data_IF_765802911263
#
_entry.id   IF_765802911263
#
_cell.length_a   1.000
_cell.length_b   1.000
_cell.length_c   1.000
_cell.angle_alpha   90.00
_cell.angle_beta   90.00
_cell.angle_gamma   90.00
#
_symmetry.space_group_name_H-M   'P 1'
#
loop_
_entity.id
_entity.type
_entity.pdbx_description
1 polymer ?
#
# COMPACT_ATOMS: atom_id res chain seq x y z
N UNK A 1 -0.03 -1.97 -4.04
CA UNK A 1 0.38 -2.78 -3.32
C UNK A 1 -0.44 -2.56 -1.88
N UNK A 2 -0.34 -1.20 -1.28
CA UNK A 2 -0.32 -0.57 0.27
C UNK A 2 -0.76 0.79 -0.29
N UNK A 3 -0.83 1.52 1.19
CA UNK A 3 -1.27 2.71 1.41
C UNK A 3 -1.10 2.77 2.69
N UNK A 4 -0.28 4.51 2.81
CA UNK A 4 -0.10 4.43 4.62
C UNK A 4 -1.54 4.84 4.67
N UNK A 5 -1.91 4.74 5.87
CA UNK A 5 -2.91 4.63 6.94
C UNK A 5 -2.71 6.21 7.59
N UNK A 6 -3.45 7.25 7.13
CA UNK A 6 -3.82 8.53 7.93
C UNK A 6 -2.69 9.88 7.34
N UNK A 7 -2.52 9.51 6.13
CA UNK A 7 -1.54 10.30 4.83
C UNK A 7 -2.58 11.21 4.17
N UNK A 8 -2.82 12.47 4.21
CA UNK A 8 -3.72 13.08 3.40
C UNK A 8 -3.74 12.42 1.51
N UNK A 9 -4.37 12.03 1.20
CA UNK A 9 -4.84 11.28 -0.58
C UNK A 9 -4.05 12.03 -1.36
N UNK A 10 -4.08 13.31 -1.21
CA UNK A 10 -3.11 14.83 -2.01
C UNK A 10 -1.68 14.51 -1.69
N UNK A 11 -1.15 13.99 -0.06
CA UNK A 11 0.18 14.38 0.08
C UNK A 11 0.86 14.04 -1.29
N UNK A 12 2.53 14.70 -1.30
CA UNK A 12 3.34 14.05 -2.42
C UNK A 12 3.85 12.44 -2.42
N UNK A 13 4.03 12.39 -1.15
CA UNK A 13 4.56 11.03 -0.74
C UNK A 13 3.27 9.99 -0.32
N UNK A 14 1.86 10.14 -0.29
CA UNK A 14 0.84 9.22 -0.50
C UNK A 14 1.40 8.14 -1.63
N UNK A 15 1.00 6.56 -1.96
CA UNK A 15 0.84 6.17 -2.42
C UNK A 15 0.32 6.45 -4.14
N UNK A 16 -0.63 6.70 -3.29
CA UNK A 16 -1.58 7.57 -4.68
C UNK A 16 -1.12 8.25 -5.46
N UNK A 17 -0.19 9.30 -4.94
CA UNK A 17 0.21 10.70 -5.23
C UNK A 17 1.05 10.12 -6.19
N UNK A 18 2.04 9.40 -5.67
CA UNK A 18 3.06 8.60 -6.34
C UNK A 18 2.91 8.13 -7.42
N UNK A 19 1.94 7.11 -7.53
CA UNK A 19 1.50 6.36 -8.80
C UNK A 19 0.93 7.34 -9.91
N UNK A 20 0.00 8.30 -9.75
CA UNK A 20 -0.29 9.43 -10.69
C UNK A 20 0.90 10.23 -10.70
N UNK A 21 1.47 10.32 -10.28
CA UNK A 21 2.95 11.07 -10.62
C UNK A 21 3.75 10.26 -11.57
N UNK A 22 3.85 9.41 -11.44
CA UNK A 22 4.70 8.37 -12.02
C UNK A 22 4.41 7.26 -13.48
N UNK A 23 3.06 7.35 -13.47
CA UNK A 23 2.35 6.12 -14.24
C UNK A 23 0.92 6.86 -14.87
N UNK A 24 0.21 6.51 -14.02
CA UNK A 24 -1.41 7.02 -14.26
C UNK A 24 -1.85 7.88 -15.26
N UNK A 25 -1.44 9.03 -15.06
CA UNK A 25 -0.96 10.27 -15.96
C UNK A 25 -0.48 10.26 -17.09
N UNK A 26 0.19 9.50 -17.50
CA UNK A 26 1.02 9.23 -18.86
C UNK A 26 0.75 7.94 -19.72
N UNK A 27 -0.53 7.66 -19.54
CA UNK A 27 -0.76 6.42 -20.08
C UNK A 27 -2.40 6.24 -20.27
N UNK A 28 -3.05 5.78 -21.18
CA UNK A 28 -4.51 5.77 -21.89
C UNK A 28 -4.96 4.54 -20.39
N UNK A 29 -4.75 4.73 -19.34
CA UNK A 29 -5.69 4.23 -18.12
C UNK A 29 -6.94 5.08 -17.79
N UNK A 30 -8.15 4.24 -17.84
CA UNK A 30 -9.48 5.04 -17.10
C UNK A 30 -9.11 5.30 -16.00
N UNK A 31 -9.43 6.27 -15.26
CA UNK A 31 -9.34 6.48 -14.08
C UNK A 31 -9.97 5.43 -12.71
N UNK A 32 -11.45 5.15 -13.47
CA UNK A 32 -12.07 4.13 -13.37
C UNK A 32 -11.42 2.74 -13.05
N UNK A 33 -10.46 2.55 -13.59
CA UNK A 33 -10.24 1.25 -13.66
C UNK A 33 -9.28 1.17 -12.20
N UNK A 34 -8.56 2.39 -12.11
CA UNK A 34 -8.00 2.57 -10.72
C UNK A 34 -7.89 2.26 -9.60
N UNK A 35 -7.43 0.65 -8.86
CA UNK A 35 -7.57 0.84 -7.61
C UNK A 35 -6.56 0.92 -6.45
N UNK A 36 -6.88 1.68 -6.00
CA UNK A 36 -5.51 2.26 -4.75
C UNK A 36 -6.27 1.64 -3.22
N UNK A 37 -6.03 1.41 -2.38
CA UNK A 37 -6.00 1.15 -1.20
C UNK A 37 -6.40 2.15 -0.10
N UNK A 38 -7.78 2.50 0.28
CA UNK A 38 -8.23 3.89 0.63
C UNK A 38 -7.14 3.60 2.40
N UNK A 39 -5.99 4.66 2.23
CA UNK A 39 -5.31 4.71 4.02
C UNK A 39 -6.41 5.56 4.95
N UNK A 40 -7.29 6.40 4.27
CA UNK A 40 -8.36 7.03 4.91
C UNK A 40 -9.79 6.87 5.61
N UNK A 41 -10.13 5.66 4.71
CA UNK A 41 -11.46 4.86 4.96
C UNK A 41 -11.68 5.26 6.69
N UNK A 42 -12.76 5.15 6.99
CA UNK A 42 -13.38 5.29 8.38
C UNK A 42 -13.38 4.06 8.98
N UNK A 43 -13.59 2.96 8.24
CA UNK A 43 -13.08 1.55 8.84
C UNK A 43 -12.31 0.93 7.58
N UNK A 44 -10.95 0.73 8.40
CA UNK A 44 -9.72 0.18 7.60
C UNK A 44 -9.95 -1.30 7.09
N UNK A 45 -10.34 -2.08 8.34
CA UNK A 45 -11.01 -3.41 8.21
C UNK A 45 -11.56 -3.83 6.76
N UNK A 46 -12.93 -2.95 6.96
CA UNK A 46 -13.91 -3.07 6.05
C UNK A 46 -13.31 -2.53 4.66
N UNK A 47 -12.76 -1.58 4.90
CA UNK A 47 -11.52 -1.36 3.29
C UNK A 47 -10.96 -2.66 2.78
N UNK A 48 -10.40 -3.00 3.54
CA UNK A 48 -9.28 -4.10 3.41
C UNK A 48 -10.44 -5.32 2.73
N UNK A 49 -11.75 -5.89 3.41
CA UNK A 49 -12.49 -6.75 2.86
C UNK A 49 -13.12 -6.07 1.54
N UNK A 50 -13.16 -4.95 1.15
CA UNK A 50 -13.47 -4.68 0.10
C UNK A 50 -12.63 -4.62 -1.10
N UNK A 51 -11.84 -4.67 -0.89
CA UNK A 51 -10.69 -4.40 -1.72
C UNK A 51 -10.19 -5.92 -2.37
N UNK A 52 -10.27 -6.85 -1.33
CA UNK A 52 -10.42 -8.57 -1.61
C UNK A 52 -11.44 -8.57 -2.87
N UNK A 53 -12.68 -8.31 -1.91
CA UNK A 53 -13.98 -8.39 -2.55
C UNK A 53 -13.78 -7.82 -4.57
N UNK A 54 -13.23 -7.01 -4.59
CA UNK A 54 -13.22 -6.22 -5.59
C UNK A 54 -11.98 -7.22 -6.57
N UNK A 55 -10.64 -7.87 -5.99
CA UNK A 55 -9.65 -8.37 -6.87
C UNK A 55 -10.95 -9.82 -7.30
N UNK A 56 -11.61 -10.17 -6.28
CA UNK A 56 -11.92 -11.61 -6.46
C UNK A 56 -13.63 -11.31 -7.67
N UNK A 57 -13.94 -10.17 -7.57
CA UNK A 57 -15.59 -9.94 -8.34
C UNK A 57 -14.79 -9.89 -9.83
N UNK A 58 -13.82 -9.37 -10.28
CA UNK A 58 -12.70 -9.40 -11.70
C UNK A 58 -11.84 -10.96 -11.65
N UNK A 59 -11.99 -11.72 -10.94
CA UNK A 59 -11.33 -13.29 -11.01
C UNK A 59 -10.09 -13.33 -10.38
N UNK A 60 -9.56 -12.35 -10.00
CA UNK A 60 -8.19 -12.28 -9.52
C UNK A 60 -7.26 -11.49 -10.12
N UNK A 61 -5.75 -11.54 -10.00
CA UNK A 61 -4.92 -10.93 -10.57
C UNK A 61 -4.21 -11.74 -11.33
N UNK A 62 -3.96 -11.27 -12.80
CA UNK A 62 -3.17 -11.88 -13.84
C UNK A 62 -1.90 -12.02 -13.56
N UNK A 63 -1.08 -10.65 -13.31
CA UNK A 63 0.14 -10.58 -12.81
C UNK A 63 0.09 -9.19 -11.93
N UNK A 64 1.07 -9.38 -10.69
CA UNK A 64 1.79 -8.97 -9.93
C UNK A 64 3.02 -8.69 -9.81
N UNK A 65 3.24 -7.67 -10.27
CA UNK A 65 4.41 -7.07 -10.52
C UNK A 65 4.59 -6.03 -8.86
N UNK A 66 5.68 -7.12 -8.09
CA UNK A 66 6.10 -6.32 -7.04
C UNK A 66 7.50 -6.26 -6.80
N UNK A 67 8.02 -4.90 -5.61
CA UNK A 67 9.85 -5.33 -5.10
C UNK A 67 9.67 -6.05 -4.01
N UNK A 68 11.07 -6.01 -3.96
CA UNK A 68 11.36 -7.07 -2.98
C UNK A 68 12.42 -6.33 -1.83
N UNK A 69 12.33 -6.12 -0.41
CA UNK A 69 12.83 -5.68 0.48
C UNK A 69 14.21 -5.98 0.87
N UNK A 70 15.27 -5.20 1.60
CA UNK A 70 16.55 -5.86 1.23
C UNK A 70 16.06 -7.14 3.46
N UNK A 71 15.40 -7.33 3.44
CA UNK A 71 14.80 -8.16 4.66
C UNK A 71 13.97 -9.10 4.18
N UNK A 72 13.97 -9.30 2.59
CA UNK A 72 12.93 -10.49 1.31
C UNK A 72 11.48 -9.69 1.76
N UNK A 73 10.82 -8.51 2.45
CA UNK A 73 9.28 -8.58 2.47
C UNK A 73 9.09 -8.10 1.22
N UNK A 74 7.55 -8.64 0.89
CA UNK A 74 6.84 -8.02 -0.52
C UNK A 74 5.71 -7.45 0.17
N UNK A 75 5.40 -6.02 -0.58
CA UNK A 75 4.84 -5.05 -0.11
C UNK A 75 5.13 -4.41 1.44
N UNK A 76 4.01 -4.28 2.14
CA UNK A 76 4.46 -4.42 3.72
C UNK A 76 4.50 -5.53 4.43
N UNK A 77 4.61 -6.58 4.03
CA UNK A 77 4.32 -8.04 4.53
C UNK A 77 5.91 -8.27 5.23
N UNK A 78 6.35 -7.25 6.28
CA UNK A 78 7.49 -7.82 7.07
C UNK A 78 7.53 -9.28 7.28
N UNK A 79 8.72 -9.23 7.99
CA UNK A 79 9.21 -10.55 8.86
C UNK A 79 8.41 -11.39 9.58
N UNK A 80 8.47 -12.65 9.89
CA UNK A 80 6.73 -13.03 10.78
C UNK A 80 4.80 -12.81 10.23
N UNK A 81 5.19 -11.91 9.11
CA UNK A 81 3.97 -12.36 8.36
C UNK A 81 3.66 -13.08 8.27
N UNK A 82 1.76 -13.66 8.03
CA UNK A 82 1.54 -15.38 7.51
C UNK A 82 1.80 -15.29 6.08
N UNK A 83 2.32 -16.60 5.70
CA UNK A 83 2.42 -16.88 4.76
C UNK A 83 1.11 -17.12 3.80
N UNK A 84 0.05 -17.36 4.30
CA UNK A 84 -1.44 -17.36 4.01
C UNK A 84 -2.36 -15.94 4.26
N UNK A 85 -1.41 -14.96 4.86
CA UNK A 85 -2.14 -13.39 5.06
C UNK A 85 -3.14 -12.98 3.82
N UNK A 86 -3.79 -12.16 4.69
CA UNK A 86 -4.91 -11.51 3.62
C UNK A 86 -4.39 -9.74 3.37
N UNK A 87 -5.37 -9.21 2.55
CA UNK A 87 -5.13 -7.32 2.67
C UNK A 87 -5.60 -7.02 4.06
N UNK A 88 -5.22 -6.35 5.51
CA UNK A 88 -5.00 -6.01 6.08
C UNK A 88 -4.00 -4.65 6.86
N UNK A 89 -4.73 -4.13 7.76
CA UNK A 89 -3.90 -3.01 8.13
C UNK A 89 -2.40 -3.50 9.24
N UNK A 90 -1.34 -2.95 8.90
CA UNK A 90 -0.24 -3.56 9.29
C UNK A 90 0.62 -2.68 9.87
N UNK A 91 1.16 -2.58 10.89
CA UNK A 91 2.18 -1.86 11.80
C UNK A 91 3.46 -1.83 11.20
N UNK A 92 4.43 -0.74 10.37
CA UNK A 92 5.48 -0.79 9.93
C UNK A 92 6.57 -0.83 11.13
N UNK A 93 7.56 -1.93 10.66
CA UNK A 93 8.80 -1.87 11.32
C UNK A 93 9.79 -0.42 11.51
N UNK A 94 10.35 -0.51 12.55
CA UNK A 94 11.24 0.63 12.65
C UNK A 94 12.06 0.84 11.62
N UNK A 95 12.71 -0.01 11.12
CA UNK A 95 13.87 -0.05 10.07
C UNK A 95 13.19 0.21 8.61
N UNK A 96 11.49 -0.54 8.42
CA UNK A 96 11.20 0.40 7.14
C UNK A 96 10.32 1.81 7.34
N UNK A 97 10.42 2.34 8.70
CA UNK A 97 10.32 3.80 9.16
C UNK A 97 11.49 4.51 8.56
N UNK A 98 12.99 4.24 9.18
CA UNK A 98 13.91 4.93 8.86
C UNK A 98 14.34 4.94 7.44
N UNK A 99 13.90 3.86 6.75
CA UNK A 99 13.97 3.25 5.40
C UNK A 99 13.41 4.67 4.42
N UNK A 100 12.28 5.03 4.75
CA UNK A 100 11.39 5.26 3.93
C UNK A 100 11.59 7.00 4.92
N UNK A 101 11.92 7.43 5.75
CA UNK A 101 12.13 8.94 6.25
C UNK A 101 12.81 9.47 4.69
N UNK A 102 13.40 9.05 4.53
CA UNK A 102 14.25 9.90 2.82
C UNK A 102 13.31 10.72 2.28
N UNK A 103 11.68 10.37 2.37
CA UNK A 103 10.86 10.78 1.43
C UNK A 103 10.58 11.40 2.31
N UNK A 104 10.27 11.66 3.58
CA UNK A 104 9.67 12.78 4.43
C UNK A 104 10.71 13.75 4.92
N UNK A 105 11.52 14.28 4.34
CA UNK A 105 12.61 15.60 4.92
C UNK A 105 13.66 14.92 5.57
N UNK A 106 13.93 13.13 5.91
CA UNK A 106 14.59 12.59 6.66
C UNK A 106 14.10 12.71 8.05
N UNK A 107 12.95 12.81 8.43
CA UNK A 107 12.33 12.70 9.60
C UNK A 107 11.22 11.45 9.83
N UNK A 108 11.81 10.69 11.02
CA UNK A 108 10.72 9.75 11.41
C UNK A 108 9.66 9.44 11.81
N UNK A 109 9.31 10.97 12.07
CA UNK A 109 8.44 11.43 13.03
C UNK A 109 6.94 12.36 11.84
N UNK A 110 7.53 11.84 10.66
CA UNK A 110 6.59 12.13 9.89
C UNK A 110 6.17 11.12 9.11
N UNK A 111 6.88 10.28 9.04
CA UNK A 111 6.56 8.59 8.57
C UNK A 111 5.38 8.25 8.96
N UNK A 112 4.40 8.04 8.70
CA UNK A 112 2.95 7.18 9.27
C UNK A 112 3.77 5.74 9.66
N UNK A 113 3.06 5.62 10.79
CA UNK A 113 3.13 3.97 11.46
C UNK A 113 2.54 2.84 11.04
N UNK A 114 1.48 3.08 10.23
CA UNK A 114 0.46 2.15 9.66
C UNK A 114 0.46 2.18 8.71
N UNK A 115 0.04 0.94 8.05
CA UNK A 115 0.00 1.01 6.24
C UNK A 115 -1.12 0.05 6.03
N UNK A 116 -2.20 0.20 4.90
CA UNK A 116 -2.83 -1.15 4.53
C UNK A 116 -2.17 -1.74 3.10
N UNK A 117 -1.92 -2.79 3.78
CA UNK A 117 -1.11 -3.94 2.73
C UNK A 117 -1.83 -5.09 2.17
N UNK A 118 -1.52 -5.35 0.98
CA UNK A 118 -2.05 -7.05 0.62
C UNK A 118 -1.48 -7.89 1.04
N UNK A 119 -1.58 -9.14 1.23
CA UNK A 119 -1.28 -9.64 2.23
C UNK A 119 -0.62 -10.75 1.24
N UNK A 120 0.31 -12.18 1.82
CA UNK A 120 0.74 -12.76 0.94
C UNK A 120 0.24 -13.61 0.24
N UNK A 121 -0.98 -14.98 0.75
CA UNK A 121 -1.70 -15.14 0.00
C UNK A 121 -3.24 -14.90 -0.90
#
# INVERSE_FOLDING_TARGET
MDEYVGLPRDHPESYHSFMWKHLFKHVDILPENVHILDGNAKDLDLECHRFEEKIDAVGGIELFLGGIGPDGHIAFNEPGSSLNSRTRVKTLAYETIVANARFFDNDITKVPNLALTVGVG
#
